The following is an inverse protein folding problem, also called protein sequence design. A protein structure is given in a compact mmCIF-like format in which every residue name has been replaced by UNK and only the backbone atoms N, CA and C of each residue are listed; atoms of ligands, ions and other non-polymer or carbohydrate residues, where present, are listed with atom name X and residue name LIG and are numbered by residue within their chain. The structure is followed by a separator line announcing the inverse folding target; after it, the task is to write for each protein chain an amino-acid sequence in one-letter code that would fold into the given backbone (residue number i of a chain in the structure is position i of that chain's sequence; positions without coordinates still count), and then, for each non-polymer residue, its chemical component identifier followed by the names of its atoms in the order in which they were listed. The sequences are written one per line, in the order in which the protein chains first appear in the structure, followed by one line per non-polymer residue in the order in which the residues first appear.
data_IF_475240082198
#
_entry.id   IF_475240082198
#
_cell.length_a   1.000
_cell.length_b   1.000
_cell.length_c   1.000
_cell.angle_alpha   90.00
_cell.angle_beta   90.00
_cell.angle_gamma   90.00
#
_symmetry.space_group_name_H-M   'P 1'
#
loop_
_entity.id
_entity.type
_entity.pdbx_description
1 polymer ?
#
# COMPACT_ATOMS: atom_id res chain seq x y z
N UNK A 1 4.97 1.27 2.76
CA UNK A 1 4.75 2.64 1.72
C UNK A 1 4.86 2.60 0.45
N UNK A 2 5.72 2.45 -0.26
CA UNK A 2 6.52 1.95 -1.51
C UNK A 2 5.82 1.33 -1.95
N UNK A 3 5.46 0.24 -2.13
CA UNK A 3 4.23 -0.27 -2.48
C UNK A 3 3.20 0.14 -2.85
N UNK A 4 2.64 0.70 -1.39
CA UNK A 4 1.23 1.69 -2.37
C UNK A 4 1.22 2.84 -2.55
N UNK A 5 2.60 3.44 -2.66
CA UNK A 5 2.58 4.49 -3.68
C UNK A 5 3.00 4.45 -4.99
N UNK A 6 3.56 3.43 -5.63
CA UNK A 6 3.98 2.97 -6.52
C UNK A 6 2.95 2.95 -8.00
N UNK A 7 1.72 3.07 -7.80
CA UNK A 7 0.95 3.67 -8.95
C UNK A 7 -0.41 4.92 -8.74
N UNK A 8 0.43 5.58 -7.79
CA UNK A 8 -0.43 6.93 -6.88
C UNK A 8 0.16 8.15 -8.03
N UNK A 9 -0.92 8.72 -8.81
CA UNK A 9 -0.67 9.68 -9.72
C UNK A 9 -0.01 10.56 -8.63
N UNK A 10 -0.53 10.99 -7.42
CA UNK A 10 -0.39 11.88 -6.34
C UNK A 10 0.69 11.56 -5.45
N UNK A 11 1.49 11.76 -5.12
CA UNK A 11 2.30 11.46 -3.62
C UNK A 11 1.49 12.37 -3.00
N UNK A 12 0.95 12.22 -2.17
CA UNK A 12 0.46 13.10 -0.77
C UNK A 12 1.31 12.74 0.18
N UNK A 13 1.25 14.03 0.97
CA UNK A 13 2.40 14.68 1.77
C UNK A 13 3.84 13.90 1.41
N UNK A 14 4.36 14.63 0.23
CA UNK A 14 5.76 14.76 -0.05
C UNK A 14 6.72 15.24 1.20
N UNK A 15 8.15 14.25 1.08
CA UNK A 15 9.07 14.87 1.50
C UNK A 15 9.38 16.05 1.33
N UNK A 16 9.24 17.37 2.10
CA UNK A 16 9.87 18.68 2.26
C UNK A 16 11.08 18.93 2.80
N UNK A 17 11.39 19.76 2.33
CA UNK A 17 12.63 20.74 3.07
C UNK A 17 12.23 22.20 3.37
N UNK A 18 13.28 22.37 4.23
CA UNK A 18 12.70 24.19 4.89
C UNK A 18 13.47 25.03 4.38
N UNK A 19 13.21 26.39 4.26
CA UNK A 19 14.06 27.36 3.48
C UNK A 19 15.56 27.39 4.30
N UNK A 20 15.58 27.08 5.38
CA UNK A 20 17.01 27.20 6.44
C UNK A 20 17.37 26.43 6.55
N UNK A 21 17.21 24.76 5.58
CA UNK A 21 17.61 23.71 6.06
C UNK A 21 18.92 23.32 4.86
N UNK A 22 20.18 22.88 5.25
CA UNK A 22 21.59 22.90 4.07
C UNK A 22 21.12 21.63 2.93
N UNK A 23 21.69 22.61 2.02
CA UNK A 23 21.99 21.26 0.94
C UNK A 23 22.47 19.71 0.86
N UNK A 24 23.51 20.05 2.30
CA UNK A 24 23.98 18.57 2.73
C UNK A 24 22.63 17.90 2.92
N UNK A 25 22.08 18.37 3.42
CA UNK A 25 20.42 17.47 4.23
C UNK A 25 19.44 17.54 2.87
N UNK A 26 19.45 17.83 1.99
CA UNK A 26 19.32 17.61 0.72
C UNK A 26 19.82 16.42 -0.24
N UNK A 27 21.10 16.66 -0.03
CA UNK A 27 21.71 15.06 -0.62
C UNK A 27 21.40 14.09 -0.14
N UNK A 28 21.40 13.96 1.39
CA UNK A 28 21.50 12.86 2.12
C UNK A 28 20.24 12.30 1.88
N UNK A 29 18.90 13.40 2.14
CA UNK A 29 17.27 12.52 1.74
C UNK A 29 17.43 12.11 0.44
N UNK A 30 18.41 12.55 -0.35
CA UNK A 30 18.13 11.95 -2.03
C UNK A 30 18.91 10.65 -1.93
N UNK A 31 19.76 10.75 -1.44
CA UNK A 31 20.57 9.38 -0.82
C UNK A 31 19.90 8.68 -0.66
N UNK A 32 19.74 8.60 0.60
CA UNK A 32 18.40 7.79 1.41
C UNK A 32 17.09 6.94 0.90
N UNK A 33 16.58 8.04 0.00
CA UNK A 33 15.45 7.77 -0.67
C UNK A 33 14.96 7.96 -2.04
N UNK A 34 16.11 7.83 -2.79
CA UNK A 34 15.96 8.06 -4.33
C UNK A 34 14.85 9.07 -4.63
N UNK A 35 15.19 10.02 -3.88
CA UNK A 35 13.81 11.51 -4.66
C UNK A 35 15.17 12.15 -5.55
N UNK A 36 14.23 13.00 -6.50
CA UNK A 36 15.20 13.89 -7.20
C UNK A 36 14.82 15.37 -7.10
N UNK A 37 13.66 15.23 -6.07
CA UNK A 37 13.35 16.89 -6.09
C UNK A 37 12.39 17.01 -4.97
N UNK A 38 12.69 18.09 -4.29
CA UNK A 38 11.82 18.11 -2.75
C UNK A 38 11.19 19.94 -2.65
N UNK A 39 9.84 19.58 -3.00
CA UNK A 39 8.94 20.92 -2.31
C UNK A 39 9.73 21.68 -1.07
N UNK A 40 9.74 22.82 -0.94
CA UNK A 40 10.32 23.74 0.34
C UNK A 40 8.83 24.29 0.22
N UNK A 41 8.85 24.19 1.80
CA UNK A 41 7.98 24.70 2.25
C UNK A 41 8.33 25.55 3.88
N UNK A 42 7.57 26.60 4.27
CA UNK A 42 7.60 26.99 5.76
C UNK A 42 7.00 26.19 6.90
N UNK A 43 7.15 26.48 7.89
CA UNK A 43 6.81 26.01 9.13
C UNK A 43 5.07 25.20 8.96
N UNK A 44 4.37 26.57 8.75
CA UNK A 44 3.11 26.56 8.19
C UNK A 44 2.31 25.30 6.77
N UNK A 45 3.72 24.60 6.44
CA UNK A 45 3.32 24.14 5.27
C UNK A 45 2.86 24.80 3.88
N UNK A 46 3.09 26.23 4.23
CA UNK A 46 2.78 26.72 3.10
C UNK A 46 3.86 26.71 1.96
N UNK A 47 3.72 26.38 0.50
CA UNK A 47 4.80 26.38 -0.69
C UNK A 47 5.23 27.54 -0.44
N UNK A 48 7.06 27.35 -0.60
CA UNK A 48 7.89 28.32 -0.96
C UNK A 48 8.61 28.06 -2.27
N UNK A 49 8.60 26.98 -2.65
CA UNK A 49 10.05 26.98 -3.83
C UNK A 49 9.86 24.89 -4.05
N UNK A 50 11.13 24.86 -4.81
CA UNK A 50 11.08 23.00 -4.95
C UNK A 50 12.38 23.49 -5.14
N UNK A 51 13.35 22.80 -4.56
CA UNK A 51 14.57 21.90 -4.97
C UNK A 51 14.67 20.60 -5.81
N UNK A 52 14.98 20.58 -6.74
CA UNK A 52 15.43 19.39 -7.49
C UNK A 52 17.01 19.03 -7.80
N UNK A 53 16.90 18.00 -8.41
CA UNK A 53 18.28 17.51 -8.90
C UNK A 53 19.04 18.49 -9.77
N UNK A 54 18.43 19.46 -10.81
CA UNK A 54 19.60 20.72 -11.39
C UNK A 54 19.76 21.60 -11.06
N UNK A 55 19.31 22.44 -9.61
CA UNK A 55 19.59 22.73 -8.88
C UNK A 55 20.55 22.67 -8.06
N UNK A 56 20.44 21.65 -7.56
CA UNK A 56 22.16 21.02 -6.65
C UNK A 56 23.36 20.26 -7.49
N UNK A 57 22.90 20.15 -9.27
CA UNK A 57 23.99 19.83 -9.93
C UNK A 57 25.28 20.04 -9.60
N UNK A 58 25.64 21.63 -9.89
CA UNK A 58 26.99 21.86 -9.47
C UNK A 58 27.71 22.62 -8.42
N UNK A 59 26.67 22.22 -7.27
CA UNK A 59 27.19 22.69 -6.29
C UNK A 59 28.21 22.56 -5.17
N UNK A 60 29.50 23.38 -5.31
CA UNK A 60 30.60 22.93 -4.80
C UNK A 60 30.28 23.19 -3.12
N UNK A 61 29.85 23.86 -2.63
CA UNK A 61 28.92 24.44 -1.26
C UNK A 61 28.22 23.82 -0.93
N UNK A 62 28.38 22.42 -0.04
CA UNK A 62 26.92 22.16 0.60
C UNK A 62 26.57 22.97 1.83
N UNK A 63 27.20 23.31 2.48
CA UNK A 63 26.99 24.57 3.98
C UNK A 63 25.58 25.59 3.19
N UNK A 64 25.61 25.86 1.61
CA UNK A 64 24.78 26.86 1.19
C UNK A 64 22.82 26.46 1.75
N UNK A 65 22.31 27.45 2.28
CA UNK A 65 20.76 27.12 2.54
C UNK A 65 19.84 26.95 1.25
N UNK A 66 19.25 26.00 1.44
CA UNK A 66 17.95 25.75 0.28
C UNK A 66 17.42 26.83 -0.01
N UNK A 67 17.43 27.67 0.36
CA UNK A 67 16.45 29.15 -0.14
C UNK A 67 17.31 29.96 -0.99
N UNK A 68 18.30 29.69 -1.44
CA UNK A 68 19.11 30.35 -2.08
C UNK A 68 19.37 29.52 -3.35
N UNK A 69 19.23 28.41 -3.42
CA UNK A 69 19.07 26.93 -4.39
C UNK A 69 18.15 26.90 -5.01
N UNK A 70 16.76 26.71 -4.12
CA UNK A 70 15.35 26.59 -4.68
C UNK A 70 14.88 27.52 -6.22
N UNK A 71 14.22 26.91 -6.48
CA UNK A 71 13.39 27.66 -7.93
C UNK A 71 12.31 28.17 -7.32
N UNK A 72 11.92 29.17 -7.09
CA UNK A 72 11.03 30.01 -5.86
C UNK A 72 9.81 30.84 -7.05
N UNK A 73 10.05 31.06 -7.94
CA UNK A 73 9.51 31.70 -9.53
C UNK A 73 8.59 30.77 -10.69
N UNK A 74 7.83 31.26 -10.83
CA UNK A 74 7.05 30.69 -12.14
C UNK A 74 6.68 29.13 -11.92
N UNK A 75 6.64 28.88 -10.10
CA UNK A 75 6.33 27.63 -10.21
C UNK A 75 5.12 26.87 -11.08
N UNK A 76 5.32 25.65 -11.53
CA UNK A 76 3.86 24.55 -11.91
C UNK A 76 3.30 24.55 -10.66
N UNK A 77 2.25 24.98 -9.99
CA UNK A 77 1.35 24.75 -9.39
C UNK A 77 -0.04 24.59 -10.02
N UNK A 78 -0.99 23.44 -8.77
CA UNK A 78 -2.56 23.59 -9.01
C UNK A 78 -3.04 23.34 -8.21
N UNK A 79 -4.08 23.66 -7.77
CA UNK A 79 -4.99 23.48 -6.52
C UNK A 79 -5.67 22.12 -6.82
N UNK A 80 -5.91 21.48 -5.69
CA UNK A 80 -6.82 20.43 -5.06
C UNK A 80 -8.31 21.01 -5.15
N UNK A 81 -9.25 19.61 -6.39
CA UNK A 81 -8.80 18.18 -6.86
C UNK A 81 -8.32 18.81 -8.30
N UNK A 82 -7.23 17.98 -8.61
CA UNK A 82 -6.93 17.77 -10.03
C UNK A 82 -7.06 16.61 -10.69
N UNK A 83 -7.35 16.66 -12.17
CA UNK A 83 -7.52 15.42 -12.87
C UNK A 83 -6.11 15.01 -13.66
N UNK A 84 -6.06 13.78 -13.65
CA UNK A 84 -4.67 13.31 -14.00
C UNK A 84 -4.62 13.92 -15.71
N UNK A 85 -5.72 14.20 -16.73
CA UNK A 85 -5.46 14.82 -17.84
C UNK A 85 -4.65 16.49 -17.76
N UNK A 86 -5.22 17.16 -17.16
CA UNK A 86 -5.15 18.90 -16.95
C UNK A 86 -3.38 18.43 -16.57
N UNK A 87 -3.14 17.69 -15.18
CA UNK A 87 -1.83 17.82 -14.82
C UNK A 87 -0.92 17.84 -16.09
N UNK A 88 -1.08 16.18 -16.71
CA UNK A 88 -0.34 15.97 -17.97
C UNK A 88 -0.07 17.32 -19.33
N UNK A 89 -1.37 17.69 -19.24
CA UNK A 89 -1.18 19.19 -20.08
C UNK A 89 -0.25 19.99 -19.57
N UNK A 90 -0.51 20.55 -18.78
CA UNK A 90 0.66 21.20 -17.92
C UNK A 90 2.22 20.84 -17.90
N UNK A 91 2.33 19.64 -17.63
CA UNK A 91 4.19 19.24 -17.65
C UNK A 91 4.68 19.18 -18.67
N UNK A 92 3.24 18.89 -19.86
CA UNK A 92 3.70 18.83 -21.31
C UNK A 92 4.10 20.07 -21.68
N UNK A 93 2.97 20.94 -21.52
CA UNK A 93 3.47 22.84 -22.34
C UNK A 93 4.31 23.19 -21.74
N UNK A 94 4.45 22.93 -20.32
CA UNK A 94 5.77 23.91 -19.69
C UNK A 94 7.29 22.88 -19.74
N UNK A 95 6.77 21.47 -20.10
CA UNK A 95 8.29 20.60 -20.20
C UNK A 95 9.00 20.78 -18.88
N UNK A 96 8.17 20.09 -17.95
CA UNK A 96 8.36 19.97 -16.87
C UNK A 96 8.12 18.79 -15.70
N UNK A 97 8.81 18.14 -14.86
CA UNK A 97 8.67 16.54 -14.79
C UNK A 97 7.45 16.14 -13.41
N UNK A 98 7.46 17.93 -12.90
CA UNK A 98 6.80 17.78 -11.20
C UNK A 98 5.83 19.10 -11.54
N UNK A 99 4.70 18.68 -10.97
CA UNK A 99 3.49 19.84 -10.79
C UNK A 99 3.49 19.60 -9.23
N UNK A 100 3.26 20.77 -8.41
CA UNK A 100 3.17 20.99 -6.79
C UNK A 100 1.64 21.07 -6.69
N UNK A 101 0.92 20.38 -5.61
CA UNK A 101 -0.61 20.62 -5.08
C UNK A 101 -0.73 21.33 -4.42
N UNK A 102 -1.55 22.36 -4.48
CA UNK A 102 -1.64 23.04 -3.17
C UNK A 102 -3.24 23.10 -3.02
N UNK A 103 -3.86 22.99 -1.42
CA UNK A 103 -5.24 23.89 -1.33
C UNK A 103 -5.33 25.22 -1.44
N UNK A 104 -6.55 25.90 -0.80
CA UNK A 104 -6.90 26.99 -0.74
C UNK A 104 -6.35 27.79 -0.24
N UNK A 105 -5.37 27.45 0.87
CA UNK A 105 -4.85 28.17 1.49
C UNK A 105 -2.82 28.61 1.41
N UNK A 106 -2.65 27.75 -0.05
CA UNK A 106 -1.25 27.77 -0.30
C UNK A 106 -0.53 26.71 0.33
N UNK A 107 -1.31 25.69 1.02
CA UNK A 107 -0.55 24.54 2.30
C UNK A 107 -0.32 23.59 0.79
N UNK A 108 0.51 22.38 1.02
CA UNK A 108 0.98 21.80 -0.08
C UNK A 108 0.42 20.96 0.37
N UNK A 109 -0.23 20.01 -0.32
CA UNK A 109 -1.25 18.44 -0.11
C UNK A 109 -0.53 17.71 -1.06
N UNK A 110 0.15 17.91 -2.31
CA UNK A 110 0.54 16.65 -3.13
C UNK A 110 1.84 17.48 -3.66
N UNK A 111 2.39 16.00 -4.70
CA UNK A 111 3.69 16.91 -5.92
C UNK A 111 3.01 15.09 -6.53
N UNK A 112 2.88 15.77 -7.95
CA UNK A 112 2.43 14.69 -9.03
C UNK A 112 3.88 15.08 -9.89
N UNK A 113 4.56 13.47 -10.40
CA UNK A 113 5.75 13.54 -11.64
C UNK A 113 5.14 13.12 -13.15
N UNK A 114 5.94 13.21 -13.78
CA UNK A 114 5.50 12.44 -15.53
C UNK A 114 5.21 10.92 -14.98
N UNK A 115 6.59 10.11 -13.93
CA UNK A 115 6.71 9.02 -14.01
C UNK A 115 5.43 8.28 -13.23
N UNK A 116 4.89 9.37 -12.22
CA UNK A 116 3.53 8.96 -11.18
C UNK A 116 2.51 8.56 -12.57
N UNK A 117 2.06 9.17 -13.46
CA UNK A 117 1.16 9.89 -14.44
C UNK A 117 1.32 8.52 -15.32
N UNK A 118 2.44 8.24 -15.65
CA UNK A 118 2.68 6.98 -16.94
C UNK A 118 2.21 5.63 -15.83
N UNK A 119 2.85 5.88 -14.58
CA UNK A 119 2.55 4.30 -14.06
C UNK A 119 1.04 4.35 -13.34
N UNK A 120 0.39 5.44 -13.37
CA UNK A 120 -0.94 5.58 -13.05
C UNK A 120 -1.95 4.98 -13.92
N UNK A 121 -1.40 4.97 -15.42
CA UNK A 121 -2.26 4.51 -16.52
C UNK A 121 -1.91 2.79 -16.64
N UNK A 122 -0.62 2.35 -16.81
CA UNK A 122 -0.18 0.72 -16.58
C UNK A 122 -1.24 -0.21 -16.20
N UNK A 123 -1.44 0.00 -15.13
CA UNK A 123 -2.46 -1.16 -14.73
C UNK A 123 -3.66 -0.35 -13.93
N UNK A 124 -4.83 -0.05 -15.34
CA UNK A 124 -6.04 0.35 -15.23
C UNK A 124 -6.78 -0.32 -14.31
N UNK A 125 -7.25 -1.58 -14.08
CA UNK A 125 -8.01 -2.02 -13.21
C UNK A 125 -6.83 -2.69 -11.68
N UNK A 126 -6.30 -1.89 -11.52
CA UNK A 126 -5.55 -2.30 -10.17
C UNK A 126 -6.33 -1.60 -9.32
N UNK A 127 -6.25 -2.82 -7.70
CA UNK A 127 -7.16 -1.51 -6.90
C UNK A 127 -6.39 -0.58 -6.11
N UNK A 128 -7.39 0.64 -5.98
CA UNK A 128 -7.06 1.48 -4.99
C UNK A 128 -7.75 2.41 -4.08
N UNK A 129 -7.46 3.05 -3.34
CA UNK A 129 -7.84 3.35 -2.19
C UNK A 129 -8.36 4.89 -2.56
N UNK A 130 -9.33 5.34 -1.45
CA UNK A 130 -9.32 6.89 -2.10
C UNK A 130 -8.60 7.79 -2.26
N UNK A 131 -7.75 7.78 -2.13
CA UNK A 131 -6.38 8.46 -2.62
C UNK A 131 -5.60 8.31 -3.60
N UNK A 132 -6.44 7.30 -4.64
CA UNK A 132 -5.64 6.37 -6.07
C UNK A 132 -3.91 5.43 -5.51
N UNK A 133 -4.21 5.21 -4.44
CA UNK A 133 -2.56 4.55 -4.21
C UNK A 133 -3.30 2.80 -3.97
N UNK A 134 -2.35 2.11 -4.36
CA UNK A 134 -2.87 0.61 -4.37
C UNK A 134 -2.86 0.23 -3.10
N UNK A 135 -4.29 -0.34 -2.96
CA UNK A 135 -4.52 -1.28 -1.60
C UNK A 135 -3.22 -2.32 -1.43
N UNK A 136 -3.29 -2.00 -0.34
CA UNK A 136 -2.07 -3.63 0.68
C UNK A 136 -2.45 -4.49 1.82
N UNK A 137 -2.59 -6.02 0.79
CA UNK A 137 -2.46 -6.52 2.26
C UNK A 137 -1.20 -6.88 2.49
N UNK A 138 -1.36 -7.31 3.81
CA UNK A 138 0.04 -7.89 4.56
C UNK A 138 -0.04 -9.17 5.50
N UNK A 139 0.61 -10.05 5.48
CA UNK A 139 0.24 -10.93 6.37
C UNK A 139 1.07 -11.07 7.85
N UNK A 140 0.04 -11.41 8.51
CA UNK A 140 0.61 -11.69 10.20
C UNK A 140 0.29 -13.01 10.92
N UNK A 141 0.41 -13.62 11.69
CA UNK A 141 0.62 -14.64 12.43
C UNK A 141 -0.41 -14.25 13.90
N UNK A 142 -0.32 -15.58 14.69
CA UNK A 142 -1.17 -15.62 16.13
C UNK A 142 -0.61 -15.43 17.01
N UNK A 143 -1.02 -15.20 18.07
CA UNK A 143 -0.98 -14.65 19.49
C UNK A 143 -0.31 -13.01 19.32
N UNK A 144 0.46 -13.04 20.81
CA UNK A 144 0.69 -11.45 21.28
C UNK A 144 1.75 -11.01 19.75
N UNK A 145 2.70 -11.67 19.30
CA UNK A 145 3.75 -11.19 18.57
C UNK A 145 2.77 -11.06 17.21
N UNK A 146 1.65 -11.84 16.60
CA UNK A 146 0.99 -11.54 15.79
C UNK A 146 0.30 -10.50 15.74
N UNK A 147 -0.33 -10.35 16.43
CA UNK A 147 -1.06 -9.06 17.37
C UNK A 147 -0.23 -7.25 17.21
N UNK A 148 1.37 -7.48 17.48
CA UNK A 148 1.99 -6.37 17.87
C UNK A 148 2.61 -6.22 15.84
N UNK A 149 2.85 -7.37 14.95
CA UNK A 149 3.31 -7.23 14.16
C UNK A 149 1.77 -6.64 13.13
N UNK A 150 0.31 -7.04 13.85
CA UNK A 150 -0.49 -6.58 12.75
C UNK A 150 -0.61 -4.97 12.97
N UNK A 151 -0.35 -5.00 14.31
CA UNK A 151 -0.82 -3.28 14.53
C UNK A 151 0.21 -2.42 13.65
N UNK A 152 1.77 -3.07 13.75
CA UNK A 152 3.03 -2.21 13.33
C UNK A 152 2.43 -1.69 12.05
N UNK A 153 1.63 -2.94 11.10
CA UNK A 153 1.53 -2.78 9.51
C UNK A 153 0.09 -1.88 9.74
N UNK A 154 -1.22 -2.05 10.72
CA UNK A 154 -2.20 -1.43 10.40
C UNK A 154 -1.60 0.75 10.36
N UNK A 155 -0.63 0.84 11.30
CA UNK A 155 -0.01 1.85 11.54
C UNK A 155 0.99 2.10 9.97
N UNK A 156 1.60 1.35 9.60
CA UNK A 156 1.99 1.78 8.29
C UNK A 156 1.38 1.52 7.00
N UNK A 157 -0.01 1.95 7.35
CA UNK A 157 -1.20 1.76 5.72
C UNK A 157 -1.19 0.81 5.16
N UNK A 158 -1.03 -0.24 5.93
CA UNK A 158 -1.58 -1.74 5.18
C UNK A 158 -3.38 -1.72 5.15
N UNK A 159 -4.00 -2.06 4.22
CA UNK A 159 -5.66 -1.74 4.18
C UNK A 159 -6.59 -2.76 4.32
N UNK A 160 -5.68 -4.47 4.52
CA UNK A 160 -6.22 -5.30 4.76
C UNK A 160 -5.14 -5.94 5.79
N UNK A 161 -5.39 -6.81 6.76
CA UNK A 161 -4.25 -8.06 7.83
C UNK A 161 -4.80 -9.29 7.21
N UNK A 162 -3.88 -10.53 6.81
CA UNK A 162 -4.03 -11.55 6.92
C UNK A 162 -3.77 -12.72 7.58
N UNK A 163 -4.40 -13.06 8.38
CA UNK A 163 -3.89 -14.26 9.57
C UNK A 163 -4.06 -15.46 8.87
N UNK A 164 -2.65 -15.82 8.53
CA UNK A 164 -2.04 -16.66 7.73
C UNK A 164 -1.89 -17.99 8.40
N UNK A 165 -2.11 -19.51 8.31
CA UNK A 165 -1.84 -20.34 9.12
C UNK A 165 -1.72 -21.58 8.59
N UNK A 166 -1.01 -22.60 8.98
CA UNK A 166 -1.44 -23.97 8.26
C UNK A 166 -2.95 -24.90 8.94
N UNK A 167 -3.13 -24.24 9.44
CA UNK A 167 -4.42 -24.84 10.00
C UNK A 167 -5.63 -23.23 10.61
N UNK A 168 -6.15 -23.03 10.18
CA UNK A 168 -7.10 -21.51 10.45
C UNK A 168 -8.04 -21.96 11.00
N UNK A 169 -8.74 -23.42 11.59
CA UNK A 169 -9.82 -23.95 12.83
C UNK A 169 -9.26 -23.85 14.08
N UNK A 170 -7.69 -23.33 14.74
CA UNK A 170 -7.72 -23.47 15.57
C UNK A 170 -8.01 -22.76 16.60
N UNK A 171 -8.31 -22.83 18.42
CA UNK A 171 -8.92 -21.43 18.94
C UNK A 171 -7.83 -20.63 19.10
N UNK A 172 -6.73 -20.64 18.50
CA UNK A 172 -5.60 -19.04 18.46
C UNK A 172 -5.99 -18.36 17.46
N UNK A 173 -6.47 -19.02 16.10
CA UNK A 173 -6.44 -18.08 15.25
C UNK A 173 -7.77 -17.50 15.40
N UNK A 174 -8.90 -17.93 15.77
CA UNK A 174 -9.99 -17.36 15.84
C UNK A 174 -9.90 -16.28 17.29
N UNK A 175 -9.16 -16.63 18.27
CA UNK A 175 -9.01 -15.45 19.47
C UNK A 175 -8.29 -14.54 18.66
N UNK A 176 -7.22 -14.49 17.55
CA UNK A 176 -6.06 -13.72 17.13
C UNK A 176 -7.63 -12.71 16.17
N UNK A 177 -8.07 -13.15 15.11
CA UNK A 177 -9.05 -12.18 14.45
C UNK A 177 -10.19 -11.19 15.62
N UNK A 178 -10.51 -12.51 16.50
CA UNK A 178 -11.60 -11.78 17.39
C UNK A 178 -10.86 -10.65 17.94
N UNK A 179 -9.96 -10.37 18.78
CA UNK A 179 -8.57 -9.36 19.33
C UNK A 179 -8.26 -8.77 18.22
N UNK A 180 -7.95 -8.48 17.16
CA UNK A 180 -7.99 -8.16 15.76
C UNK A 180 -8.78 -6.63 15.43
N UNK A 181 -9.70 -7.80 15.09
CA UNK A 181 -11.26 -7.22 14.73
C UNK A 181 -11.98 -5.96 16.04
N UNK A 182 -11.89 -6.60 17.02
CA UNK A 182 -12.02 -5.49 18.38
C UNK A 182 -11.25 -4.35 18.55
N UNK A 183 -9.74 -4.54 18.28
CA UNK A 183 -8.91 -3.48 18.45
C UNK A 183 -9.54 -2.47 17.05
N UNK A 184 -9.64 -3.18 16.06
CA UNK A 184 -9.66 -2.25 14.94
C UNK A 184 -10.64 -3.09 13.91
N UNK A 185 -11.87 -2.21 14.29
CA UNK A 185 -13.39 -2.56 13.75
C UNK A 185 -13.48 -2.05 11.92
N UNK A 186 -12.49 -1.51 11.52
CA UNK A 186 -12.30 -0.66 10.20
C UNK A 186 -11.53 -1.48 9.61
N UNK A 187 -10.65 -2.43 10.01
CA UNK A 187 -9.82 -2.79 9.02
C UNK A 187 -10.21 -4.65 8.57
N UNK A 188 -9.68 -4.68 7.43
CA UNK A 188 -10.52 -5.83 6.91
C UNK A 188 -9.36 -7.02 7.29
N UNK A 189 -9.89 -8.30 7.56
CA UNK A 189 -9.01 -9.46 8.14
C UNK A 189 -9.40 -10.89 7.01
N UNK A 190 -8.34 -11.39 6.38
CA UNK A 190 -8.65 -12.03 5.62
C UNK A 190 -7.93 -13.13 6.86
N UNK A 191 -8.80 -14.43 6.73
CA UNK A 191 -8.05 -15.56 7.91
C UNK A 191 -8.51 -16.91 7.34
N UNK A 192 -7.02 -17.61 7.58
CA UNK A 192 -7.03 -19.05 6.78
C UNK A 192 -6.15 -20.18 7.32
N UNK A 193 -5.37 -20.97 7.01
CA UNK A 193 -6.30 -21.45 5.49
C UNK A 193 -7.40 -22.61 6.41
N UNK A 194 -8.61 -22.66 5.76
CA UNK A 194 -9.17 -24.18 6.16
C UNK A 194 -10.29 -24.38 4.73
N UNK A 195 -11.15 -25.47 5.14
CA UNK A 195 -11.64 -26.54 3.92
C UNK A 195 -12.42 -26.98 4.23
N UNK A 196 -13.39 -26.60 5.52
CA UNK A 196 -14.53 -27.13 6.09
C UNK A 196 -15.38 -26.06 5.94
N UNK A 197 -17.30 -26.37 6.37
CA UNK A 197 -18.08 -25.04 6.20
C UNK A 197 -17.80 -24.55 7.78
N UNK A 198 -18.04 -25.77 8.47
CA UNK A 198 -17.56 -25.08 10.01
C UNK A 198 -16.82 -24.07 10.68
N UNK A 199 -15.44 -24.51 9.86
CA UNK A 199 -14.32 -23.94 9.98
C UNK A 199 -14.37 -22.41 9.53
N UNK A 200 -14.79 -22.58 8.48
CA UNK A 200 -15.58 -20.96 7.82
C UNK A 200 -16.60 -20.23 8.65
N UNK A 201 -17.29 -20.98 9.39
CA UNK A 201 -18.37 -20.25 9.98
C UNK A 201 -17.58 -19.56 11.40
N UNK A 202 -16.59 -20.57 11.86
CA UNK A 202 -16.45 -20.40 12.84
C UNK A 202 -15.06 -18.62 12.84
N UNK A 203 -14.90 -18.77 11.58
CA UNK A 203 -13.66 -17.49 11.03
C UNK A 203 -14.23 -16.31 10.74
N UNK A 204 -15.50 -16.22 10.74
CA UNK A 204 -16.42 -15.72 9.89
C UNK A 204 -16.99 -14.99 11.41
N UNK A 205 -17.35 -15.47 12.12
CA UNK A 205 -18.08 -15.53 13.54
C UNK A 205 -17.20 -14.48 14.43
N UNK A 206 -15.48 -15.21 14.31
CA UNK A 206 -14.71 -14.40 14.91
C UNK A 206 -14.37 -13.13 14.43
N UNK A 207 -15.21 -12.46 13.57
CA UNK A 207 -14.95 -11.19 12.95
C UNK A 207 -14.21 -11.26 11.37
N UNK A 208 -13.52 -12.23 10.53
CA UNK A 208 -13.02 -12.18 9.25
C UNK A 208 -14.15 -11.53 8.73
N UNK A 209 -13.47 -10.98 7.89
CA UNK A 209 -14.30 -10.22 6.19
C UNK A 209 -14.16 -10.86 5.05
N UNK A 210 -13.03 -11.70 5.41
CA UNK A 210 -12.73 -13.17 4.38
C UNK A 210 -12.04 -14.33 4.87
N UNK A 211 -12.37 -15.26 3.97
CA UNK A 211 -11.71 -16.47 4.45
C UNK A 211 -11.23 -17.19 3.45
N UNK A 212 -9.55 -17.26 3.49
CA UNK A 212 -8.79 -18.27 2.51
C UNK A 212 -8.97 -19.94 3.10
N UNK A 213 -9.15 -20.32 1.62
CA UNK A 213 -9.45 -21.59 1.42
C UNK A 213 -8.72 -22.88 0.79
N UNK A 214 -7.99 -23.94 1.75
CA UNK A 214 -7.41 -24.90 0.72
C UNK A 214 -6.61 -25.08 1.85
N UNK A 215 -6.45 -26.46 1.67
CA UNK A 215 -5.05 -27.04 2.39
C UNK A 215 -4.74 -28.39 1.66
N UNK A 216 -3.86 -28.41 1.61
CA UNK A 216 -3.08 -29.43 0.77
C UNK A 216 -3.34 -29.54 -0.56
N UNK A 217 -3.42 -28.49 -1.58
CA UNK A 217 -4.38 -29.04 -3.08
C UNK A 217 -3.16 -28.84 -3.64
N UNK A 218 -1.97 -28.00 -3.76
CA UNK A 218 -0.70 -27.56 -4.33
C UNK A 218 0.16 -29.36 -4.95
N UNK A 219 0.04 -29.43 -6.25
CA UNK A 219 1.02 -30.58 -6.71
C UNK A 219 2.28 -30.76 -5.55
N UNK A 220 3.16 -29.77 -5.40
CA UNK A 220 4.10 -29.51 -4.74
C UNK A 220 4.16 -29.62 -3.29
N UNK A 221 2.40 -29.56 -2.83
CA UNK A 221 2.31 -28.91 -1.17
C UNK A 221 3.11 -30.43 -0.45
N UNK A 222 3.54 -30.50 0.38
CA UNK A 222 4.46 -31.13 1.33
C UNK A 222 3.08 -31.61 2.58
N UNK A 223 1.80 -30.92 2.66
CA UNK A 223 1.04 -31.28 3.98
C UNK A 223 0.31 -32.70 3.75
N UNK A 224 -0.13 -32.92 2.64
CA UNK A 224 -0.41 -34.48 2.83
C UNK A 224 0.49 -35.65 3.15
N UNK A 225 1.74 -35.08 2.64
CA UNK A 225 2.86 -36.32 2.68
C UNK A 225 3.26 -36.06 4.67
N UNK A 226 3.33 -35.30 4.98
CA UNK A 226 3.67 -35.03 6.20
C UNK A 226 2.73 -35.14 7.72
N UNK A 227 1.54 -34.27 6.95
CA UNK A 227 0.66 -34.60 8.39
C UNK A 227 -0.50 -35.72 7.70
N UNK A 228 -0.68 -35.97 6.38
CA UNK A 228 -1.46 -36.43 6.01
C UNK A 228 -2.96 -35.63 6.11
N UNK A 229 -2.92 -34.85 6.34
CA UNK A 229 -4.30 -33.63 5.72
C UNK A 229 -4.19 -33.30 5.37
N UNK A 230 -5.55 -33.47 4.10
CA UNK A 230 -5.87 -32.59 2.78
C UNK A 230 -6.84 -32.36 2.15
N UNK A 231 -7.87 -31.48 1.08
CA UNK A 231 -8.90 -31.55 1.30
C UNK A 231 -8.87 -30.98 -0.53
N UNK A 232 -9.03 -31.83 -1.56
CA UNK A 232 -9.50 -31.35 -2.94
C UNK A 232 -10.26 -30.10 -3.11
N UNK A 233 -9.91 -29.02 -3.64
CA UNK A 233 -9.51 -27.77 -3.41
C UNK A 233 -10.70 -27.63 -3.65
N UNK A 234 -11.62 -28.30 -5.00
CA UNK A 234 -13.24 -27.65 -5.69
C UNK A 234 -14.31 -27.89 -4.12
N UNK A 235 -14.19 -29.05 -3.91
CA UNK A 235 -14.66 -29.79 -2.72
C UNK A 235 -14.63 -28.63 -1.78
N UNK A 236 -14.07 -28.51 -0.87
CA UNK A 236 -13.15 -27.59 0.23
C UNK A 236 -13.89 -25.99 -0.43
N UNK A 237 -13.81 -25.43 -1.69
CA UNK A 237 -14.40 -24.23 -1.92
C UNK A 237 -16.16 -24.23 -2.26
N UNK A 238 -16.52 -25.24 -2.59
CA UNK A 238 -18.07 -25.80 -2.67
C UNK A 238 -18.65 -25.43 -1.02
N UNK A 239 -18.02 -25.92 -0.28
CA UNK A 239 -18.31 -25.88 1.46
C UNK A 239 -18.02 -24.64 1.97
N UNK A 240 -17.01 -23.76 1.61
CA UNK A 240 -16.75 -22.70 2.30
C UNK A 240 -17.62 -21.80 1.92
N UNK A 241 -18.20 -21.64 0.09
CA UNK A 241 -18.08 -21.11 -0.32
C UNK A 241 -19.81 -20.48 0.53
N UNK A 242 -21.10 -22.35 0.30
CA UNK A 242 -22.05 -21.61 0.86
C UNK A 242 -21.88 -21.20 2.04
N UNK A 243 -21.58 -21.59 2.92
CA UNK A 243 -21.30 -20.71 3.90
C UNK A 243 -21.15 -19.05 4.11
N UNK A 244 -20.07 -18.82 3.26
CA UNK A 244 -19.78 -17.41 3.23
C UNK A 244 -20.69 -16.60 2.56
N UNK A 245 -21.72 -16.58 1.93
CA UNK A 245 -22.57 -16.49 0.99
C UNK A 245 -23.76 -15.86 1.56
N UNK A 246 -23.92 -16.76 2.48
CA UNK A 246 -25.00 -16.95 3.61
C UNK A 246 -24.70 -15.84 4.87
N UNK A 247 -23.40 -15.64 4.84
CA UNK A 247 -23.25 -14.63 6.10
C UNK A 247 -22.62 -12.74 5.20
N UNK A 248 -22.70 -12.83 3.76
CA UNK A 248 -22.20 -11.84 2.72
C UNK A 248 -20.55 -11.72 2.97
N UNK A 249 -19.90 -12.67 3.15
CA UNK A 249 -18.72 -12.81 3.21
C UNK A 249 -18.25 -13.15 1.68
N UNK A 250 -16.88 -13.24 1.37
CA UNK A 250 -15.73 -14.11 0.29
C UNK A 250 -14.78 -14.63 0.86
N UNK A 251 -14.97 -15.94 -0.38
CA UNK A 251 -13.61 -16.49 0.44
C UNK A 251 -12.73 -16.74 -1.06
N UNK A 252 -11.16 -16.66 -0.41
CA UNK A 252 -9.80 -16.89 -0.91
C UNK A 252 -9.54 -18.12 -1.61
N UNK A 253 -9.26 -18.37 -2.67
CA UNK A 253 -8.97 -19.35 -3.45
C UNK A 253 -7.26 -19.63 -3.27
N UNK A 254 -6.96 -20.63 -2.96
CA UNK A 254 -5.23 -20.94 -2.49
C UNK A 254 -4.99 -21.59 -4.29
N UNK A 255 -3.86 -21.20 -4.86
CA UNK A 255 -3.40 -21.27 -5.80
C UNK A 255 -4.48 -21.35 -7.33
N UNK A 256 -5.68 -20.92 -6.99
CA UNK A 256 -6.43 -20.80 -8.19
C UNK A 256 -5.90 -19.84 -9.31
N UNK A 257 -5.33 -18.83 -9.22
CA UNK A 257 -4.76 -17.92 -9.87
C UNK A 257 -3.72 -17.60 -9.71
N UNK A 258 -2.62 -18.74 -9.39
CA UNK A 258 -1.47 -18.78 -9.38
C UNK A 258 -0.90 -19.21 -10.59
N UNK A 259 0.14 -18.28 -11.09
CA UNK A 259 1.10 -18.87 -12.42
C UNK A 259 2.14 -19.69 -11.66
N UNK A 260 2.32 -20.36 -10.33
CA UNK A 260 2.87 -21.04 -9.79
C UNK A 260 2.31 -21.99 -10.10
N UNK A 261 0.87 -22.39 -10.54
CA UNK A 261 0.38 -23.68 -10.52
C UNK A 261 1.01 -24.67 -12.01
N UNK A 262 0.81 -23.66 -13.18
CA UNK A 262 1.28 -23.51 -14.52
C UNK A 262 2.89 -23.57 -14.81
N UNK A 263 3.08 -23.28 -14.05
CA UNK A 263 5.18 -23.10 -14.62
C UNK A 263 5.93 -24.38 -14.54
N UNK A 264 5.22 -25.85 -14.32
CA UNK A 264 5.22 -27.03 -14.00
C UNK A 264 4.87 -28.26 -14.90
N UNK A 265 4.60 -27.73 -15.48
CA UNK A 265 3.46 -28.93 -17.06
C UNK A 265 4.86 -29.14 -17.71
#
# INVERSE_FOLDING_TARGET
NDVKRFESAIVYNPITLRENQKLSDAKDLQKKLNITGFPVVNEKNILKGILTNRDMRFVENLETPVSEMMTNTNLAIVNEPVSNEKARSILSERRIEKLLIINKNNELVGLMTVKDLENSVLNPLATKDSLGRLRVGAASTVGQKGLQRSMALIEAGADLIVIDTAHGHSSHVLKSVEELKNKFPDIDIVAGNVATKEATRALIKAGANAVKVGIGPGSICTTRIVAGVGVPQFTALLECAEVAEKHGKVIICLLYTSDAADERL
#
